data_IF_061862615676
#
_entry.id   IF_061862615676
#
_cell.length_a   1.000
_cell.length_b   1.000
_cell.length_c   1.000
_cell.angle_alpha   90.00
_cell.angle_beta   90.00
_cell.angle_gamma   90.00
#
_symmetry.space_group_name_H-M   'P 1'
#
loop_
_entity.id
_entity.type
_entity.pdbx_description
1 polymer ?
#
# COMPACT_ATOMS: atom_id res chain seq x y z
N UNK A 1 -26.24 38.91 0.45
CA UNK A 1 -25.20 38.65 -0.46
C UNK A 1 -23.75 38.40 -0.37
N UNK A 2 -23.48 39.67 0.60
CA UNK A 2 -22.22 40.03 0.96
C UNK A 2 -21.89 38.58 2.30
N UNK A 3 -22.74 38.35 3.02
CA UNK A 3 -22.37 37.79 4.18
C UNK A 3 -22.40 36.08 3.40
N UNK A 4 -22.93 35.58 1.97
CA UNK A 4 -23.02 34.43 1.54
C UNK A 4 -21.54 34.29 0.60
N UNK A 5 -21.09 35.60 0.07
CA UNK A 5 -19.51 35.62 -0.30
C UNK A 5 -18.57 35.14 0.71
N UNK A 6 -18.89 35.85 1.83
CA UNK A 6 -17.58 35.41 2.54
C UNK A 6 -17.48 34.22 3.31
N UNK A 7 -18.90 33.63 3.36
CA UNK A 7 -18.71 32.07 4.12
C UNK A 7 -18.35 31.22 2.60
N UNK A 8 -18.76 31.48 1.56
CA UNK A 8 -18.13 30.88 0.27
C UNK A 8 -16.42 30.80 -0.14
N UNK A 9 -15.82 32.21 0.44
CA UNK A 9 -14.82 32.43 0.38
C UNK A 9 -13.79 31.52 1.43
N UNK A 10 -14.37 31.81 2.50
CA UNK A 10 -13.61 31.01 3.78
C UNK A 10 -14.02 29.65 3.69
N UNK A 11 -15.10 29.01 3.00
CA UNK A 11 -15.21 27.22 2.68
C UNK A 11 -13.80 27.07 1.83
N UNK A 12 -13.98 28.01 0.85
CA UNK A 12 -13.00 28.15 -0.62
C UNK A 12 -11.43 27.73 0.14
N UNK A 13 -10.58 28.83 0.70
CA UNK A 13 -9.35 28.91 0.80
C UNK A 13 -9.14 27.62 2.41
N UNK A 14 -10.37 27.27 2.82
CA UNK A 14 -10.33 26.48 4.17
C UNK A 14 -9.69 24.87 2.90
N UNK A 15 -10.58 24.89 2.04
CA UNK A 15 -10.17 23.46 1.57
C UNK A 15 -9.00 23.65 0.75
N UNK A 16 -8.35 24.78 -0.02
CA UNK A 16 -7.38 24.63 -0.44
C UNK A 16 -6.10 24.57 0.33
N UNK A 17 -6.31 25.17 1.38
CA UNK A 17 -5.18 24.76 2.65
C UNK A 17 -5.40 23.35 2.85
N UNK A 18 -5.99 22.50 2.88
CA UNK A 18 -6.11 21.04 3.37
C UNK A 18 -5.69 20.31 2.40
N UNK A 19 -6.50 20.55 1.23
CA UNK A 19 -5.63 19.99 -0.48
C UNK A 19 -4.14 20.13 -0.62
N UNK A 20 -3.72 21.65 -0.15
CA UNK A 20 -1.64 21.77 -0.25
C UNK A 20 -1.51 21.10 0.80
N UNK A 21 -1.31 21.17 2.26
CA UNK A 21 -1.16 19.93 2.98
C UNK A 21 -1.02 18.44 2.40
N UNK A 22 -2.16 18.16 2.07
CA UNK A 22 -2.28 16.84 1.59
C UNK A 22 -1.21 16.61 0.38
N UNK A 23 -1.09 17.42 0.11
CA UNK A 23 -0.38 17.60 -1.89
C UNK A 23 1.11 16.97 -1.42
N UNK A 24 1.55 17.11 0.19
CA UNK A 24 3.07 16.83 0.78
C UNK A 24 2.99 15.46 1.60
N UNK A 25 2.22 15.23 1.03
CA UNK A 25 2.26 13.29 1.74
C UNK A 25 2.80 12.47 0.73
N UNK A 26 3.61 11.59 0.84
CA UNK A 26 4.24 10.72 0.62
C UNK A 26 4.07 9.30 0.70
N UNK A 27 4.09 8.36 0.16
CA UNK A 27 4.10 6.75 0.18
C UNK A 27 5.16 6.30 -0.62
N UNK A 28 6.36 5.99 0.47
CA UNK A 28 7.26 5.16 -0.44
C UNK A 28 7.86 3.84 -0.21
N UNK A 29 8.24 3.01 -0.43
CA UNK A 29 8.85 1.59 0.27
C UNK A 29 10.04 1.86 0.89
N UNK A 30 10.25 1.49 2.16
CA UNK A 30 11.55 1.91 2.87
C UNK A 30 12.35 0.53 2.86
N UNK A 31 11.78 -0.72 2.51
CA UNK A 31 12.27 -2.29 2.62
C UNK A 31 11.35 -2.85 2.59
N UNK A 32 12.13 -4.60 2.06
CA UNK A 32 10.95 -5.40 1.94
C UNK A 32 12.16 -6.51 1.95
N UNK A 33 11.84 -7.72 2.90
CA UNK A 33 12.55 -8.95 3.30
C UNK A 33 11.80 -10.02 3.19
N UNK A 34 12.47 -11.52 2.41
CA UNK A 34 11.85 -12.46 2.64
C UNK A 34 12.89 -13.92 3.05
N UNK A 35 11.73 -14.58 3.79
CA UNK A 35 12.70 -15.50 4.57
C UNK A 35 13.94 -14.62 5.19
N UNK A 36 13.59 -13.58 5.71
CA UNK A 36 14.50 -13.24 6.51
C UNK A 36 16.02 -12.29 5.63
N UNK A 37 15.92 -12.00 4.44
CA UNK A 37 17.12 -11.59 3.71
C UNK A 37 16.38 -10.30 2.94
N UNK A 38 17.05 -9.68 2.61
CA UNK A 38 16.48 -8.25 2.14
C UNK A 38 16.35 -8.70 0.79
N UNK A 39 15.50 -8.29 0.12
CA UNK A 39 15.53 -7.84 -1.22
C UNK A 39 15.71 -6.60 -1.99
N UNK A 40 16.88 -6.64 -2.90
CA UNK A 40 17.17 -5.20 -3.39
C UNK A 40 16.01 -4.37 -4.34
N UNK A 41 15.73 -3.02 -3.45
CA UNK A 41 14.82 -2.84 -4.63
C UNK A 41 15.42 -2.25 -5.88
N UNK A 42 15.18 -2.28 -7.09
CA UNK A 42 15.43 -1.70 -8.33
C UNK A 42 14.86 -0.95 -9.27
N UNK A 43 15.28 0.12 -9.50
CA UNK A 43 14.37 0.90 -10.21
C UNK A 43 14.29 1.07 -11.99
N UNK A 44 13.16 0.22 -12.23
CA UNK A 44 12.84 -0.19 -13.61
C UNK A 44 12.21 0.75 -13.88
N UNK A 45 12.47 1.76 -15.09
CA UNK A 45 12.19 2.53 -15.72
C UNK A 45 10.20 2.26 -16.59
N UNK A 46 9.46 2.42 -16.46
CA UNK A 46 8.75 2.45 -16.71
C UNK A 46 8.27 2.69 -18.25
N UNK A 47 7.80 1.62 -18.60
CA UNK A 47 7.74 1.39 -20.30
C UNK A 47 6.28 2.23 -21.13
N UNK A 48 5.32 2.79 -19.92
CA UNK A 48 4.24 3.08 -20.14
C UNK A 48 4.41 4.95 -19.60
N UNK A 49 6.15 5.50 -19.27
CA UNK A 49 6.29 6.63 -19.20
C UNK A 49 6.10 7.28 -17.82
N UNK A 50 5.84 6.49 -16.76
CA UNK A 50 5.66 7.22 -15.64
C UNK A 50 7.04 7.28 -14.74
N UNK A 51 6.98 8.16 -14.15
CA UNK A 51 8.15 8.22 -12.98
C UNK A 51 8.77 6.97 -12.78
N UNK A 52 9.67 6.63 -12.85
CA UNK A 52 10.36 5.73 -12.24
C UNK A 52 10.54 5.08 -10.30
N UNK A 53 10.15 4.01 -10.33
CA UNK A 53 9.51 3.93 -8.50
C UNK A 53 10.00 2.62 -8.13
N UNK A 54 10.78 2.69 -7.06
CA UNK A 54 11.53 1.18 -6.65
C UNK A 54 10.22 0.34 -6.83
N UNK A 55 10.76 -0.83 -7.06
CA UNK A 55 10.14 -2.34 -7.67
C UNK A 55 11.36 -3.18 -6.97
N UNK A 56 10.80 -4.13 -6.27
CA UNK A 56 10.92 -5.16 -5.47
C UNK A 56 10.27 -6.43 -6.45
N UNK A 57 11.40 -7.27 -6.54
CA UNK A 57 11.73 -8.40 -7.45
C UNK A 57 11.65 -9.76 -6.40
N UNK A 58 10.70 -10.27 -5.38
CA UNK A 58 10.91 -11.22 -4.45
C UNK A 58 10.53 -12.88 -5.74
N UNK A 59 11.21 -13.54 -5.08
CA UNK A 59 10.63 -15.13 -5.49
C UNK A 59 9.77 -15.41 -4.87
N UNK A 60 8.79 -15.67 -5.10
CA UNK A 60 7.38 -15.87 -4.04
C UNK A 60 6.90 -17.30 -4.35
N UNK A 61 7.40 -18.18 -3.37
CA UNK A 61 7.00 -19.60 -3.10
C UNK A 61 5.67 -19.60 -2.11
N UNK A 62 4.74 -20.99 -2.30
CA UNK A 62 3.99 -21.04 -0.97
C UNK A 62 4.05 -21.07 0.24
N UNK A 63 5.62 -21.18 0.57
CA UNK A 63 6.15 -21.17 1.83
C UNK A 63 7.13 -20.09 2.28
N UNK A 64 7.01 -19.28 1.40
CA UNK A 64 7.99 -17.77 1.20
C UNK A 64 7.53 -16.90 2.28
N UNK A 65 8.18 -16.60 3.35
CA UNK A 65 7.48 -15.24 4.45
C UNK A 65 8.56 -14.39 3.81
N UNK A 66 7.66 -13.38 3.39
CA UNK A 66 7.98 -11.82 3.30
C UNK A 66 7.37 -10.82 3.86
N UNK A 67 7.74 -9.64 4.25
CA UNK A 67 7.77 -8.75 5.05
C UNK A 67 7.89 -7.07 4.34
N UNK A 68 7.25 -6.64 3.63
CA UNK A 68 7.00 -5.28 3.25
C UNK A 68 7.12 -4.34 4.17
N UNK A 69 7.84 -3.03 4.48
CA UNK A 69 7.80 -2.02 5.41
C UNK A 69 7.68 -0.34 4.16
N UNK A 70 6.79 0.39 4.13
CA UNK A 70 6.44 1.15 3.55
C UNK A 70 6.75 2.36 4.72
N UNK A 71 7.08 3.67 4.50
CA UNK A 71 6.98 4.43 4.67
C UNK A 71 6.01 5.81 4.35
N UNK A 72 4.84 6.70 5.23
CA UNK A 72 3.79 7.60 5.02
C UNK A 72 4.59 8.49 5.85
N UNK A 73 4.72 9.46 5.12
CA UNK A 73 5.84 10.53 5.00
C UNK A 73 4.54 12.35 5.00
N UNK A 74 5.27 12.58 5.90
CA UNK A 74 4.61 14.29 5.86
C UNK A 74 5.60 15.43 5.68
N UNK A 75 5.60 15.58 4.24
CA UNK A 75 6.34 16.86 4.13
C UNK A 75 5.69 17.96 4.41
N UNK A 76 4.30 18.12 5.09
CA UNK A 76 3.88 19.36 5.25
C UNK A 76 4.44 19.89 6.28
N UNK A 77 3.56 21.43 6.35
CA UNK A 77 3.55 21.84 7.73
C UNK A 77 2.44 21.87 8.98
N UNK A 78 1.51 20.84 8.69
CA UNK A 78 0.58 20.53 9.31
C UNK A 78 0.59 19.02 9.68
N UNK A 79 -0.36 18.72 11.08
CA UNK A 79 -0.14 17.15 11.22
C UNK A 79 -1.18 16.41 9.95
N UNK A 80 -1.25 15.65 9.65
CA UNK A 80 -2.03 14.55 9.01
C UNK A 80 -2.83 13.26 9.52
N UNK A 81 -4.08 13.29 9.62
CA UNK A 81 -4.36 11.83 10.28
C UNK A 81 -4.23 10.48 9.31
N UNK A 82 -3.93 9.43 9.44
CA UNK A 82 -3.61 8.59 8.50
C UNK A 82 -4.73 7.86 8.96
N UNK A 83 -5.60 7.43 8.19
CA UNK A 83 -7.12 6.52 8.95
C UNK A 83 -7.04 4.88 8.51
N UNK A 84 -6.66 5.26 7.08
CA UNK A 84 -6.37 3.57 6.95
C UNK A 84 -5.02 3.20 5.67
N UNK A 85 -4.70 2.12 5.16
CA UNK A 85 -4.13 1.77 4.17
C UNK A 85 -4.59 0.50 3.53
N UNK A 86 -4.49 0.53 1.72
CA UNK A 86 -5.13 -0.27 1.25
C UNK A 86 -4.02 -1.01 -0.08
N UNK A 87 -4.35 -2.49 0.55
CA UNK A 87 -3.34 -3.07 -0.64
C UNK A 87 -4.74 -3.61 -1.92
N UNK A 88 -4.52 -2.55 -3.16
CA UNK A 88 -5.45 -3.11 -4.18
C UNK A 88 -5.15 -4.22 -4.66
N UNK A 89 -6.00 -5.25 -4.88
CA UNK A 89 -6.35 -6.26 -5.60
C UNK A 89 -5.10 -7.33 -4.75
N UNK A 90 -5.18 -7.11 -3.87
CA UNK A 90 -4.16 -8.27 -2.51
C UNK A 90 -5.19 -8.86 -1.69
N UNK A 91 -6.45 -9.66 -1.91
CA UNK A 91 -7.33 -10.15 -1.31
C UNK A 91 -7.28 -10.70 0.02
N UNK A 92 -7.29 -10.44 1.06
CA UNK A 92 -7.40 -10.83 2.64
C UNK A 92 -8.63 -11.98 2.47
N UNK A 93 -8.23 -13.35 3.31
CA UNK A 93 -9.18 -14.39 3.46
C UNK A 93 -9.40 -15.53 2.24
N UNK A 94 -9.74 -16.47 2.34
CA UNK A 94 -9.58 -17.90 1.89
C UNK A 94 -9.26 -17.95 -0.18
N UNK A 95 -9.83 -16.74 -0.98
CA UNK A 95 -10.26 -16.69 -2.25
C UNK A 95 -9.02 -16.05 -2.75
N UNK A 96 -8.41 -15.13 -2.39
CA UNK A 96 -7.12 -14.80 -2.61
C UNK A 96 -5.63 -15.46 -3.10
N UNK A 97 -5.16 -14.82 -3.83
CA UNK A 97 -3.51 -15.44 -4.27
C UNK A 97 -2.90 -15.02 -3.29
N UNK A 98 -2.98 -14.24 -2.60
CA UNK A 98 -1.73 -13.30 -1.75
C UNK A 98 -2.39 -13.43 -0.23
N UNK A 99 -1.62 -13.78 1.01
CA UNK A 99 -2.24 -13.14 2.05
C UNK A 99 -1.34 -11.84 2.62
N UNK A 100 -1.87 -11.16 3.22
CA UNK A 100 -1.24 -10.14 3.76
C UNK A 100 -2.12 -9.84 5.18
N UNK A 101 -1.23 -9.76 6.26
CA UNK A 101 -0.79 -9.53 7.56
C UNK A 101 -0.10 -8.68 8.10
N UNK A 102 -0.73 -7.77 9.19
CA UNK A 102 0.29 -7.25 9.80
C UNK A 102 1.08 -8.36 11.27
N UNK A 103 2.14 -7.18 11.48
CA UNK A 103 2.78 -8.35 12.67
C UNK A 103 1.52 -8.24 14.22
N UNK A 104 1.26 -9.21 14.50
CA UNK A 104 0.41 -9.56 15.78
C UNK A 104 1.22 -8.81 17.01
N UNK A 105 2.02 -8.18 17.22
CA UNK A 105 2.09 -7.44 18.45
C UNK A 105 2.11 -6.01 18.32
N UNK A 106 1.69 -5.10 16.99
CA UNK A 106 2.01 -4.08 16.94
C UNK A 106 0.68 -3.34 16.44
N UNK A 107 -0.35 -3.39 15.80
CA UNK A 107 -1.67 -3.96 15.06
C UNK A 107 -2.51 -5.03 15.17
N UNK A 108 -3.19 -5.59 16.10
CA UNK A 108 -4.38 -7.34 16.12
C UNK A 108 -5.20 -7.00 14.77
N UNK A 109 -4.56 -6.45 13.90
CA UNK A 109 -5.61 -5.97 12.59
C UNK A 109 -5.33 -6.97 11.69
N UNK A 110 -6.15 -7.94 11.22
CA UNK A 110 -6.82 -8.50 10.30
C UNK A 110 -7.28 -7.59 9.58
N UNK A 111 -7.02 -7.36 8.30
CA UNK A 111 -7.95 -6.61 7.24
C UNK A 111 -9.17 -6.36 7.72
N UNK A 112 -9.79 -5.24 8.28
CA UNK A 112 -11.06 -5.01 9.12
C UNK A 112 -12.36 -5.52 7.81
N UNK A 113 -11.98 -5.04 6.10
CA UNK A 113 -12.90 -5.65 5.24
C UNK A 113 -12.14 -6.09 4.40
N UNK A 114 -12.94 -7.05 3.45
CA UNK A 114 -12.79 -7.67 2.31
C UNK A 114 -13.66 -6.53 1.24
N UNK A 115 -13.35 -5.75 0.24
CA UNK A 115 -14.87 -4.93 -0.44
C UNK A 115 -14.61 -6.24 -1.91
N UNK A 116 -16.00 -5.74 -2.24
CA UNK A 116 -16.17 -6.68 -3.64
C UNK A 116 -14.83 -6.70 -5.10
N UNK A 117 -14.28 -5.87 -4.65
CA UNK A 117 -13.14 -5.97 -5.32
C UNK A 117 -12.15 -6.93 -5.26
N UNK A 118 -11.88 -6.98 -3.94
CA UNK A 118 -10.89 -8.08 -2.97
C UNK A 118 -9.63 -7.65 -2.50
N UNK A 119 -9.59 -5.83 -2.39
CA UNK A 119 -8.65 -5.17 -1.91
C UNK A 119 -8.74 -5.52 -0.31
N UNK A 120 -7.34 -5.36 0.27
CA UNK A 120 -6.91 -5.77 1.61
C UNK A 120 -6.73 -4.33 2.04
N UNK A 121 -7.73 -3.90 3.07
CA UNK A 121 -7.88 -2.74 4.27
C UNK A 121 -7.34 -2.72 5.53
N UNK A 122 -6.15 -2.27 5.93
CA UNK A 122 -6.06 -1.93 7.12
C UNK A 122 -6.26 -0.44 7.79
N UNK A 123 -6.67 -0.57 9.32
CA UNK A 123 -6.94 0.40 9.80
C UNK A 123 -5.33 1.00 10.99
N UNK A 124 -5.10 2.44 9.96
CA UNK A 124 -4.04 2.24 10.65
C UNK A 124 -4.22 3.54 12.11
N UNK A 125 -5.06 4.38 12.37
CA UNK A 125 -5.65 5.47 13.04
C UNK A 125 -4.61 6.32 13.66
N UNK A 126 -3.45 6.94 13.06
CA UNK A 126 -2.31 7.47 13.15
C UNK A 126 -2.39 8.65 13.20
N UNK A 127 -1.72 9.46 14.19
CA UNK A 127 -1.71 11.06 13.63
C UNK A 127 0.13 11.38 13.14
N UNK A 128 0.44 11.69 11.60
CA UNK A 128 1.53 12.19 11.54
C UNK A 128 1.78 13.35 11.43
N UNK A 129 2.63 13.83 12.47
CA UNK A 129 3.31 15.03 12.16
C UNK A 129 3.70 15.98 11.39
N UNK A 130 3.58 17.18 11.22
CA UNK A 130 4.31 18.15 9.75
C UNK A 130 5.95 17.45 10.28
N UNK A 131 6.74 17.62 8.67
CA UNK A 131 7.94 17.09 8.90
C UNK A 131 8.50 15.90 9.37
N UNK A 132 7.42 14.77 9.81
CA UNK A 132 7.59 13.36 10.00
C UNK A 132 7.01 12.18 9.51
N UNK A 133 7.42 11.13 10.14
CA UNK A 133 7.03 10.15 9.05
C UNK A 133 6.33 8.63 10.07
N UNK A 134 5.52 7.77 9.37
CA UNK A 134 5.20 6.53 10.48
C UNK A 134 5.71 5.25 9.91
N UNK A 135 6.50 4.09 10.06
CA UNK A 135 6.40 3.16 9.21
C UNK A 135 5.49 2.00 9.39
N UNK A 136 5.17 1.68 8.26
CA UNK A 136 4.14 0.38 8.14
C UNK A 136 5.06 -0.92 7.73
N UNK A 137 4.58 -2.00 8.44
CA UNK A 137 5.09 -3.02 8.26
C UNK A 137 3.82 -3.92 8.02
N UNK A 138 4.02 -4.74 6.31
CA UNK A 138 2.98 -5.75 6.22
C UNK A 138 3.83 -7.45 5.75
N UNK A 139 3.03 -8.06 5.92
CA UNK A 139 3.29 -9.68 5.66
C UNK A 139 2.87 -9.70 4.51
N UNK A 140 3.25 -10.57 3.45
CA UNK A 140 3.17 -10.64 2.23
C UNK A 140 3.14 -12.11 1.87
N UNK A 141 2.55 -12.96 2.16
CA UNK A 141 2.65 -14.77 2.11
C UNK A 141 1.81 -15.09 0.53
N UNK A 142 1.92 -16.05 0.39
CA UNK A 142 1.62 -16.17 -1.63
C UNK A 142 0.75 -18.26 -0.97
N UNK A 143 -0.16 -18.02 -1.68
CA UNK A 143 -0.99 -19.27 -1.39
C UNK A 143 -1.00 -20.52 -2.49
N UNK A 144 -0.64 -21.58 -1.96
CA UNK A 144 -0.32 -22.67 -2.75
C UNK A 144 -1.48 -22.61 -3.70
N UNK A 145 -2.59 -22.32 -3.60
CA UNK A 145 -3.86 -23.18 -3.82
C UNK A 145 -4.25 -21.97 -5.29
N UNK A 146 -3.66 -20.88 -4.82
CA UNK A 146 -3.66 -19.62 -6.18
C UNK A 146 -2.73 -19.75 -7.22
N UNK A 147 -1.69 -21.05 -7.07
CA UNK A 147 -0.84 -21.00 -8.29
C UNK A 147 -1.66 -21.63 -9.44
N UNK A 148 -1.92 -21.37 -10.28
CA UNK A 148 -1.91 -21.49 -11.69
C UNK A 148 -0.17 -21.19 -12.48
N UNK A 149 -0.20 -22.43 -13.14
CA UNK A 149 1.08 -22.87 -13.92
C UNK A 149 1.84 -22.56 -14.18
N UNK A 150 2.79 -23.00 -14.19
CA UNK A 150 4.14 -22.20 -14.84
C UNK A 150 4.14 -20.82 -16.15
N UNK A 151 4.51 -19.78 -15.65
CA UNK A 151 4.38 -18.76 -16.87
C UNK A 151 4.02 -17.59 -16.89
N UNK A 152 3.49 -16.83 -15.34
CA UNK A 152 2.86 -15.51 -15.37
C UNK A 152 3.70 -14.71 -14.74
N UNK A 153 4.51 -13.87 -14.88
CA UNK A 153 5.09 -12.82 -13.76
C UNK A 153 3.75 -11.87 -13.52
N UNK A 154 3.65 -11.80 -12.29
CA UNK A 154 2.61 -11.11 -11.75
C UNK A 154 3.10 -9.78 -11.09
N UNK A 155 2.29 -8.74 -11.74
CA UNK A 155 3.20 -7.29 -11.34
C UNK A 155 1.78 -6.56 -10.14
N UNK A 156 2.38 -5.86 -9.34
CA UNK A 156 1.34 -5.23 -8.48
C UNK A 156 1.94 -3.73 -8.07
N UNK A 157 1.39 -2.68 -8.61
CA UNK A 157 1.77 -1.16 -9.06
C UNK A 157 1.16 -0.60 -7.99
N UNK A 158 1.89 0.77 -7.54
CA UNK A 158 1.19 1.82 -6.77
C UNK A 158 0.33 1.46 -5.34
N UNK A 159 1.12 0.57 -4.69
CA UNK A 159 1.00 -0.04 -3.63
C UNK A 159 1.28 0.65 -2.62
N UNK A 160 1.22 0.95 -1.14
CA UNK A 160 -0.19 0.85 -0.87
C UNK A 160 -0.81 1.76 -1.30
N UNK A 161 -1.91 2.42 -1.18
CA UNK A 161 -2.98 3.82 -1.06
C UNK A 161 -2.71 4.01 0.01
N UNK A 162 -2.58 4.88 0.56
CA UNK A 162 -3.10 5.22 2.03
C UNK A 162 -4.58 6.60 2.00
N UNK A 163 -5.21 5.97 2.74
CA UNK A 163 -6.24 7.38 3.26
C UNK A 163 -5.67 8.26 4.40
N UNK A 164 -5.37 9.44 3.95
CA UNK A 164 -5.06 10.28 4.97
C UNK A 164 -6.24 11.03 5.01
N UNK A 165 -6.20 12.35 5.87
CA UNK A 165 -7.06 13.61 6.39
C UNK A 165 -6.59 14.74 6.75
N UNK A 166 -6.98 15.94 6.93
CA UNK A 166 -6.34 16.98 7.24
C UNK A 166 -7.96 17.74 7.22
N UNK A 167 -8.01 18.62 8.64
CA UNK A 167 -8.98 19.65 8.37
C UNK A 167 -10.46 18.77 8.03
N UNK A 168 -10.99 17.79 8.33
CA UNK A 168 -12.13 16.64 7.61
C UNK A 168 -11.50 17.13 6.20
N UNK A 169 -10.67 16.43 5.44
CA UNK A 169 -10.52 16.50 4.51
C UNK A 169 -10.08 15.42 3.96
N UNK A 170 -10.43 14.32 3.43
CA UNK A 170 -9.85 13.10 2.97
C UNK A 170 -9.44 13.34 1.89
N UNK A 171 -8.22 12.53 1.62
CA UNK A 171 -7.59 12.26 0.31
C UNK A 171 -6.80 10.57 0.28
N UNK A 172 -6.90 9.97 -0.90
CA UNK A 172 -5.99 8.91 -1.09
C UNK A 172 -4.59 9.32 -1.93
N UNK A 173 -4.26 8.71 -1.16
CA UNK A 173 -2.06 9.03 -1.29
C UNK A 173 -1.65 7.74 -2.45
N UNK A 174 -1.66 7.57 -3.04
CA UNK A 174 -0.50 6.11 -3.63
C UNK A 174 0.10 5.99 -3.63
N UNK A 175 0.68 5.21 -3.27
CA UNK A 175 1.90 4.80 -3.20
C UNK A 175 2.98 4.29 -4.41
N UNK A 176 4.35 4.48 -4.16
CA UNK A 176 5.33 4.12 -5.36
C UNK A 176 6.03 3.05 -5.60
N UNK A 177 5.33 2.18 -4.55
CA UNK A 177 5.63 0.37 -4.51
C UNK A 177 5.43 -0.09 -5.63
N UNK A 178 6.24 -0.70 -6.40
CA UNK A 178 5.76 -2.11 -7.69
C UNK A 178 6.61 -3.29 -6.90
N UNK A 179 5.63 -4.12 -7.46
CA UNK A 179 5.68 -5.72 -6.99
C UNK A 179 5.65 -6.60 -8.19
N UNK A 180 7.36 -7.04 -8.56
CA UNK A 180 6.99 -8.09 -9.57
C UNK A 180 7.27 -9.29 -8.66
N UNK A 181 6.30 -10.27 -9.40
CA UNK A 181 6.88 -11.59 -8.46
C UNK A 181 6.52 -12.86 -9.49
N UNK A 182 7.60 -13.44 -9.59
CA UNK A 182 6.94 -14.80 -10.17
C UNK A 182 6.63 -16.10 -9.35
N UNK A 183 5.30 -16.48 -9.90
CA UNK A 183 4.98 -17.96 -8.59
C UNK A 183 5.55 -19.06 -9.31
N UNK A 184 6.52 -19.61 -9.02
CA UNK A 184 7.24 -21.01 -8.55
C UNK A 184 6.15 -22.10 -7.78
N UNK A 185 5.86 -23.05 -9.19
CA UNK A 185 4.83 -24.05 -8.75
C UNK A 185 5.10 -25.16 -7.53
N UNK A 186 5.06 -25.46 -6.60
CA UNK A 186 4.78 -26.29 -5.87
C UNK A 186 4.74 -27.65 -6.00
N UNK A 187 5.93 -28.73 -6.08
CA UNK A 187 5.84 -29.70 -6.38
C UNK A 187 4.89 -30.93 -6.10
N UNK A 188 3.36 -31.21 -6.45
CA UNK A 188 2.42 -31.42 -6.44
C UNK A 188 1.33 -31.84 -7.24
N UNK A 189 1.82 -33.01 -8.16
CA UNK A 189 0.64 -33.29 -8.61
C UNK A 189 -0.97 -33.23 -10.03
N UNK A 190 -0.68 -31.79 -9.69
CA UNK A 190 -1.65 -31.30 -10.93
C UNK A 190 -0.27 -30.81 -12.10
N UNK A 191 -0.64 -31.82 -13.34
CA UNK A 191 -0.15 -31.26 -14.59
C UNK A 191 -0.72 -30.39 -15.06
N UNK A 192 -0.20 -29.49 -15.10
CA UNK A 192 -1.01 -28.38 -16.36
C UNK A 192 -0.71 -28.72 -17.40
N UNK A 193 -2.25 -28.97 -17.59
CA UNK A 193 -2.72 -28.97 -19.63
C UNK A 193 -2.66 -27.71 -20.01
#
# INVERSE_FOLDING_TARGET
>A
MAAVVLVLVAVAAWQLLARSTLAEISVTPASMQCDGKDVPATVVPDEFGDAPAPTFQPELTPASDCWITVTVSNHGSRPVHLSSVTFDAMMPGESGRFLLETPRDEFDQRPHEVDESGDAIFDADETIDAGTWTLLTYRIAYRADGASCPGGASQSQDLPTARVSTLHVPRDVRGSVKIVHDTVPTKGNRTCD
#
